data_IF_093026415548
#
_entry.id   IF_093026415548
#
_cell.length_a   1.000
_cell.length_b   1.000
_cell.length_c   1.000
_cell.angle_alpha   90.00
_cell.angle_beta   90.00
_cell.angle_gamma   90.00
#
_symmetry.space_group_name_H-M   'P 1'
#
loop_
_entity.id
_entity.type
_entity.pdbx_description
1 polymer ?
#
# COMPACT_ATOMS: atom_id res chain seq x y z
N UNK A 1 32.55 -22.22 -18.51
CA UNK A 1 31.15 -21.32 -18.59
C UNK A 1 30.13 -21.23 -17.65
N UNK A 2 30.42 -20.48 -16.59
CA UNK A 2 29.27 -20.77 -15.55
C UNK A 2 27.92 -19.88 -16.12
N UNK A 3 26.96 -21.22 -16.50
CA UNK A 3 25.54 -19.93 -16.51
C UNK A 3 25.25 -18.90 -15.32
N UNK A 4 25.06 -18.04 -15.48
CA UNK A 4 24.68 -16.78 -14.87
C UNK A 4 23.10 -16.92 -14.75
N UNK A 5 22.70 -17.84 -13.71
CA UNK A 5 21.59 -17.91 -13.03
C UNK A 5 20.87 -16.11 -12.79
N UNK A 6 20.01 -16.12 -14.24
CA UNK A 6 19.01 -14.87 -13.63
C UNK A 6 19.19 -14.33 -12.66
N UNK A 7 19.38 -13.92 -11.65
CA UNK A 7 19.28 -13.34 -9.88
C UNK A 7 17.91 -12.96 -10.14
N UNK A 8 16.52 -13.85 -9.97
CA UNK A 8 15.14 -12.83 -9.71
C UNK A 8 14.97 -12.16 -9.38
N UNK A 9 14.92 -10.73 -9.79
CA UNK A 9 14.81 -9.69 -9.50
C UNK A 9 13.79 -9.52 -8.20
N UNK A 10 14.31 -8.63 -6.83
CA UNK A 10 13.37 -8.69 -5.98
C UNK A 10 11.89 -8.10 -6.36
N UNK A 11 10.64 -8.28 -5.19
CA UNK A 11 9.43 -8.09 -5.96
C UNK A 11 9.64 -6.24 -5.95
N UNK A 12 9.74 -5.92 -4.62
CA UNK A 12 10.06 -4.53 -4.55
C UNK A 12 10.96 -3.88 -5.23
N UNK A 13 11.88 -4.24 -6.20
CA UNK A 13 12.21 -3.38 -7.00
C UNK A 13 11.19 -2.68 -8.07
N UNK A 14 10.29 -2.98 -8.53
CA UNK A 14 9.24 -2.85 -8.92
C UNK A 14 8.19 -1.85 -8.58
N UNK A 15 7.69 -1.84 -7.08
CA UNK A 15 7.19 -1.09 -7.24
C UNK A 15 6.40 0.48 -7.30
N UNK A 16 7.54 0.94 -7.33
CA UNK A 16 8.06 2.69 -7.50
C UNK A 16 8.70 2.67 -8.99
N UNK A 17 8.48 1.74 -9.68
CA UNK A 17 8.79 2.08 -11.15
C UNK A 17 8.02 2.54 -12.16
N UNK A 18 6.66 2.13 -11.57
CA UNK A 18 5.23 2.30 -12.75
C UNK A 18 4.45 3.80 -11.53
N UNK A 19 4.07 4.88 -12.13
CA UNK A 19 3.42 5.76 -11.21
C UNK A 19 2.11 5.05 -11.14
N UNK A 20 1.28 5.44 -9.98
CA UNK A 20 0.14 4.81 -9.40
C UNK A 20 -0.61 5.31 -10.75
N UNK A 21 -1.42 4.65 -11.11
CA UNK A 21 -3.38 4.97 -12.29
C UNK A 21 -3.69 6.26 -11.28
N UNK A 22 -3.95 6.23 -10.17
CA UNK A 22 -4.86 7.07 -9.61
C UNK A 22 -3.73 8.23 -8.64
N UNK A 23 -3.99 9.08 -8.51
CA UNK A 23 -2.99 10.32 -8.07
C UNK A 23 -3.78 11.26 -6.92
N UNK A 24 -4.48 10.46 -5.76
CA UNK A 24 -5.34 11.43 -5.44
C UNK A 24 -4.15 12.01 -3.86
N UNK A 25 -4.65 13.29 -4.39
CA UNK A 25 -3.67 14.15 -3.55
C UNK A 25 -3.92 14.51 -2.18
N UNK A 26 -2.56 14.31 -1.32
CA UNK A 26 -3.19 14.61 0.19
C UNK A 26 -2.32 16.07 0.57
N UNK A 27 -3.27 16.40 1.25
CA UNK A 27 -2.69 17.89 1.28
C UNK A 27 -2.08 18.12 2.54
N UNK A 28 -0.82 18.79 2.61
CA UNK A 28 0.09 19.24 3.34
C UNK A 28 1.34 20.61 3.20
N UNK A 29 1.26 20.93 4.39
CA UNK A 29 2.52 21.96 4.40
C UNK A 29 3.52 21.68 5.07
N UNK A 30 4.19 21.03 5.67
CA UNK A 30 5.17 20.37 6.04
C UNK A 30 5.40 19.66 5.15
N UNK A 31 7.39 19.95 5.54
CA UNK A 31 8.18 18.76 4.73
C UNK A 31 8.56 17.35 5.76
N UNK A 32 8.61 16.10 5.13
CA UNK A 32 9.58 15.28 6.20
C UNK A 32 10.73 15.56 6.35
N UNK A 33 11.10 14.59 7.41
CA UNK A 33 12.16 15.27 8.60
C UNK A 33 12.52 13.80 8.70
N UNK A 34 13.90 13.29 9.19
CA UNK A 34 14.88 13.01 9.71
C UNK A 34 15.14 12.87 11.25
N UNK A 35 15.01 12.45 12.13
CA UNK A 35 15.44 12.48 13.75
C UNK A 35 16.02 11.56 14.44
N UNK A 36 16.44 10.80 13.62
CA UNK A 36 17.70 10.06 13.97
C UNK A 36 18.82 10.52 14.14
N UNK A 37 19.87 10.01 14.99
CA UNK A 37 21.38 10.81 15.23
C UNK A 37 21.65 10.26 13.61
N UNK A 38 22.68 11.24 13.37
CA UNK A 38 23.32 11.19 12.16
C UNK A 38 24.73 9.76 12.20
N UNK A 39 24.60 9.36 11.92
CA UNK A 39 25.38 7.79 11.55
C UNK A 39 26.96 8.12 10.39
N UNK A 40 27.97 7.55 11.07
CA UNK A 40 28.87 7.50 9.75
C UNK A 40 28.84 6.15 9.53
N UNK A 41 29.17 5.87 8.48
CA UNK A 41 29.39 4.53 6.89
C UNK A 41 29.34 3.30 7.92
N UNK A 42 30.31 3.32 8.50
CA UNK A 42 30.73 1.60 9.55
C UNK A 42 29.18 1.60 10.42
N UNK A 43 28.21 2.57 10.74
CA UNK A 43 27.39 2.61 12.21
C UNK A 43 26.16 2.41 10.98
N UNK A 44 26.12 2.33 9.76
CA UNK A 44 24.98 2.16 8.94
C UNK A 44 24.26 0.75 8.62
N UNK A 45 25.32 -0.34 9.38
CA UNK A 45 25.15 -1.46 8.98
C UNK A 45 24.30 -2.47 7.96
N UNK A 46 24.82 -1.65 6.94
CA UNK A 46 25.01 -1.98 5.61
C UNK A 46 25.68 -2.61 5.03
N UNK A 47 25.92 -4.16 4.45
CA UNK A 47 27.07 -4.61 4.46
C UNK A 47 27.34 -4.51 2.95
N UNK A 48 28.86 -4.80 2.65
CA UNK A 48 29.66 -4.91 1.14
C UNK A 48 28.33 -6.21 0.40
N UNK A 49 28.27 -5.65 -0.98
CA UNK A 49 26.92 -6.57 -1.61
C UNK A 49 25.53 -6.81 -1.38
N UNK A 50 25.02 -5.67 -0.40
CA UNK A 50 23.63 -5.47 -0.43
C UNK A 50 23.04 -4.80 -1.76
N UNK A 51 21.75 -5.12 -1.82
CA UNK A 51 21.05 -4.86 -2.97
C UNK A 51 20.25 -3.14 -2.72
N UNK A 52 19.96 -2.54 -3.79
CA UNK A 52 19.02 -1.44 -3.44
C UNK A 52 17.78 -2.21 -4.37
N UNK A 53 16.65 -1.90 -3.21
CA UNK A 53 15.38 -2.02 -3.56
C UNK A 53 14.99 -1.40 -4.04
N UNK A 54 14.61 -0.06 -3.60
CA UNK A 54 14.43 0.88 -3.94
C UNK A 54 14.77 2.00 -3.74
N UNK A 55 14.87 3.84 -4.10
CA UNK A 55 15.22 4.70 -3.79
C UNK A 55 14.25 5.90 -3.95
N UNK A 56 13.68 6.19 -2.89
CA UNK A 56 12.46 7.58 -3.14
C UNK A 56 12.88 8.94 -2.41
N UNK A 57 13.10 9.76 -3.32
CA UNK A 57 13.25 11.27 -2.85
C UNK A 57 12.16 11.88 -2.79
N UNK A 58 12.33 12.78 -1.12
CA UNK A 58 11.45 13.60 -0.65
C UNK A 58 11.84 15.00 -0.40
N UNK A 59 11.04 15.74 -0.47
CA UNK A 59 10.88 17.55 -0.76
C UNK A 59 12.29 18.06 -1.34
N UNK A 60 12.26 17.80 -2.80
CA UNK A 60 13.04 18.32 -3.88
C UNK A 60 14.03 17.82 -3.66
N UNK A 61 14.46 16.48 -3.17
CA UNK A 61 15.56 15.96 -2.68
C UNK A 61 16.80 16.11 -1.45
N UNK A 62 15.68 17.04 -0.81
CA UNK A 62 16.70 17.26 0.80
C UNK A 62 16.35 16.08 1.98
N UNK A 63 15.48 15.34 1.34
CA UNK A 63 15.69 13.99 2.00
C UNK A 63 15.31 12.65 0.91
N UNK A 64 15.90 11.86 1.67
CA UNK A 64 15.76 10.41 0.15
C UNK A 64 15.70 9.29 1.34
N UNK A 65 14.39 8.29 1.10
CA UNK A 65 14.62 7.13 1.57
C UNK A 65 14.96 5.82 0.57
N UNK A 66 16.49 4.88 1.42
CA UNK A 66 16.96 4.10 0.21
C UNK A 66 16.56 2.57 1.25
N UNK A 67 15.81 1.61 0.48
CA UNK A 67 15.85 0.73 0.93
C UNK A 67 17.01 -0.52 0.72
N UNK A 68 17.56 -0.98 1.46
CA UNK A 68 18.73 -2.15 0.92
C UNK A 68 18.22 -3.43 1.62
N UNK A 69 18.13 -4.45 0.94
CA UNK A 69 18.54 -5.79 1.11
C UNK A 69 19.59 -6.40 0.74
N UNK A 70 20.05 -7.31 2.59
CA UNK A 70 21.53 -7.55 2.94
C UNK A 70 21.84 -8.88 2.13
N UNK A 71 23.25 -8.53 1.83
CA UNK A 71 23.80 -9.37 0.75
C UNK A 71 23.19 -10.57 0.98
N UNK A 72 22.85 -11.47 1.96
CA UNK A 72 23.19 -12.82 2.75
C UNK A 72 21.44 -13.30 2.14
N UNK A 73 20.50 -12.57 1.31
CA UNK A 73 19.32 -12.22 0.96
C UNK A 73 18.13 -13.59 1.78
N UNK A 74 18.53 -13.48 3.12
CA UNK A 74 17.27 -13.97 4.05
C UNK A 74 16.30 -12.87 4.20
N UNK A 75 15.04 -12.14 3.23
CA UNK A 75 15.04 -10.77 2.86
C UNK A 75 14.63 -9.85 4.80
N UNK A 76 16.57 -9.98 4.95
CA UNK A 76 16.57 -9.15 5.70
C UNK A 76 17.11 -7.73 5.36
N UNK A 77 15.89 -6.55 5.42
CA UNK A 77 16.10 -5.37 4.94
C UNK A 77 16.26 -3.99 5.85
N UNK A 78 16.95 -2.85 5.42
CA UNK A 78 17.60 -2.25 6.19
C UNK A 78 16.96 -0.75 5.50
N UNK A 79 16.10 0.23 5.89
CA UNK A 79 15.91 1.57 5.65
C UNK A 79 16.86 2.91 5.81
N UNK A 80 17.66 3.10 5.07
CA UNK A 80 18.43 4.16 4.93
C UNK A 80 17.26 5.47 4.72
N UNK A 81 17.87 6.62 5.96
CA UNK A 81 17.23 8.01 5.60
C UNK A 81 18.55 8.89 5.06
N UNK A 82 18.53 9.55 4.22
CA UNK A 82 19.57 10.42 4.05
C UNK A 82 19.27 12.09 4.00
N UNK A 83 19.50 13.07 4.69
CA UNK A 83 18.41 14.19 4.99
C UNK A 83 20.00 14.91 4.61
N UNK A 84 19.26 16.59 4.24
CA UNK A 84 20.89 17.57 4.38
C UNK A 84 20.48 18.64 4.97
N UNK A 85 21.30 18.87 6.06
CA UNK A 85 21.25 19.86 7.27
C UNK A 85 21.49 21.51 6.85
N UNK A 86 21.74 22.53 7.67
CA UNK A 86 21.52 23.73 7.54
C UNK A 86 22.61 23.95 6.70
N UNK A 87 23.91 23.52 6.44
CA UNK A 87 25.39 23.71 6.28
C UNK A 87 25.16 22.92 5.10
N UNK A 88 23.99 22.62 4.26
CA UNK A 88 24.31 21.45 3.02
C UNK A 88 25.02 20.41 2.65
N UNK A 89 25.50 19.80 4.32
CA UNK A 89 26.00 18.64 4.41
C UNK A 89 25.24 17.71 4.42
N UNK A 90 25.52 16.20 2.96
CA UNK A 90 24.83 14.96 3.97
C UNK A 90 24.86 14.51 5.45
N UNK A 91 23.58 13.88 5.53
CA UNK A 91 23.64 13.20 7.10
C UNK A 91 23.14 11.80 6.93
N UNK A 92 23.17 10.79 7.11
CA UNK A 92 22.65 9.70 7.47
C UNK A 92 21.99 8.87 8.49
N UNK A 93 21.20 8.31 8.49
CA UNK A 93 20.56 7.57 9.61
C UNK A 93 20.15 5.86 8.94
N UNK A 94 20.16 4.91 9.39
CA UNK A 94 19.74 3.52 9.18
C UNK A 94 19.65 2.61 9.98
N UNK A 95 18.29 2.10 9.92
CA UNK A 95 17.90 0.94 11.14
C UNK A 95 16.93 -0.03 10.02
N UNK A 96 17.06 -1.27 10.87
CA UNK A 96 16.39 -2.75 10.20
C UNK A 96 15.14 -2.39 10.06
N UNK A 97 14.25 -2.98 9.26
CA UNK A 97 12.85 -3.03 9.36
C UNK A 97 12.14 -3.43 10.15
N UNK A 98 12.97 -4.63 10.81
CA UNK A 98 12.02 -5.28 12.07
C UNK A 98 12.39 -4.37 13.12
N UNK A 99 13.44 -3.32 13.78
CA UNK A 99 13.42 -1.97 14.70
C UNK A 99 12.64 -1.49 14.22
N UNK A 100 11.68 -0.98 13.31
CA UNK A 100 11.16 0.36 13.03
C UNK A 100 9.47 -0.18 13.67
N UNK A 101 8.72 0.47 14.27
CA UNK A 101 7.19 0.25 13.79
C UNK A 101 6.90 1.90 12.86
N UNK A 102 5.46 1.47 11.94
CA UNK A 102 5.38 2.57 11.38
C UNK A 102 3.24 2.99 11.77
N UNK A 103 3.52 3.97 11.75
CA UNK A 103 2.22 4.85 12.12
C UNK A 103 1.43 5.85 10.85
N UNK A 104 0.59 5.85 10.59
CA UNK A 104 -0.17 7.20 9.63
C UNK A 104 -0.56 7.99 10.80
N UNK A 105 0.21 9.50 10.54
CA UNK A 105 -0.81 10.50 10.77
C UNK A 105 -0.68 11.97 9.59
N UNK A 106 -1.82 11.89 9.35
CA UNK A 106 -2.46 12.65 8.05
C UNK A 106 -1.38 12.04 6.69
N UNK A 107 -1.11 13.31 6.81
CA UNK A 107 -0.47 12.62 4.98
C UNK A 107 0.91 12.15 5.12
N UNK A 108 1.25 11.47 6.31
CA UNK A 108 2.61 11.04 6.41
C UNK A 108 2.73 10.12 7.35
N UNK A 109 3.50 9.11 7.09
CA UNK A 109 4.21 7.74 7.99
C UNK A 109 5.49 8.09 8.98
N UNK A 110 5.03 8.25 9.81
CA UNK A 110 5.54 7.91 10.96
C UNK A 110 6.75 6.99 11.66
N UNK A 111 7.81 6.87 11.19
CA UNK A 111 8.50 5.51 11.69
C UNK A 111 8.91 5.53 12.84
N UNK A 112 9.17 4.52 13.82
CA UNK A 112 9.63 4.63 15.53
C UNK A 112 10.05 3.43 16.00
N UNK A 113 11.08 3.76 16.65
CA UNK A 113 12.25 2.56 17.34
C UNK A 113 11.63 2.84 18.89
N UNK A 114 11.89 1.84 19.73
CA UNK A 114 11.78 1.50 20.83
C UNK A 114 12.98 2.50 21.41
N UNK A 115 13.11 3.25 22.50
CA UNK A 115 14.38 3.68 23.04
C UNK A 115 14.59 3.16 24.16
N UNK A 116 15.51 2.28 24.77
CA UNK A 116 15.74 1.30 25.74
C UNK A 116 16.42 2.47 27.34
N UNK A 117 16.79 3.07 26.74
CA UNK A 117 17.38 4.31 28.00
C UNK A 117 16.30 4.92 28.21
N UNK A 118 15.39 5.60 27.47
CA UNK A 118 14.17 6.42 28.52
C UNK A 118 12.52 5.12 28.08
N UNK A 119 13.00 3.93 27.59
CA UNK A 119 11.44 3.16 28.29
C UNK A 119 10.46 3.68 27.08
N UNK A 120 10.68 4.62 26.21
CA UNK A 120 9.79 4.99 25.05
C UNK A 120 9.69 4.71 23.79
N UNK A 121 8.56 4.58 22.97
CA UNK A 121 8.75 4.74 21.65
C UNK A 121 9.41 6.27 21.38
N UNK A 122 10.22 6.33 20.34
CA UNK A 122 10.89 7.66 19.53
C UNK A 122 10.47 7.74 18.48
N UNK A 123 9.73 8.72 17.46
CA UNK A 123 10.23 8.91 16.21
C UNK A 123 11.70 9.14 15.73
N UNK A 124 11.30 8.39 14.68
CA UNK A 124 12.82 8.23 14.13
C UNK A 124 13.05 9.31 12.83
N UNK A 125 11.85 9.07 12.12
CA UNK A 125 11.29 9.71 10.63
C UNK A 125 10.50 9.66 10.27
N UNK A 126 10.13 11.32 9.96
CA UNK A 126 7.99 11.50 9.43
C UNK A 126 8.81 11.71 7.77
N UNK A 127 7.58 10.60 7.38
CA UNK A 127 8.11 11.00 5.62
C UNK A 127 6.20 11.60 4.88
N UNK A 128 6.56 12.43 4.31
CA UNK A 128 5.22 13.15 3.76
C UNK A 128 5.24 12.81 2.21
N UNK A 129 3.65 12.40 2.27
CA UNK A 129 3.61 11.93 0.51
C UNK A 129 2.48 13.19 0.49
N UNK A 130 3.13 13.53 -1.10
CA UNK A 130 2.16 13.55 -1.80
C UNK A 130 0.78 13.50 -2.12
N UNK A 131 0.58 11.71 -2.51
CA UNK A 131 -0.97 11.31 -2.99
C UNK A 131 -0.73 10.07 -1.85
N UNK A 132 -2.36 9.97 -1.41
CA UNK A 132 -2.45 8.51 -1.16
C UNK A 132 -1.99 7.29 -1.59
N UNK A 133 -2.09 7.16 -2.93
CA UNK A 133 -1.46 6.10 -3.11
C UNK A 133 0.41 5.03 -2.98
N UNK A 134 0.98 6.46 -3.12
CA UNK A 134 2.60 6.18 -2.87
C UNK A 134 2.51 5.90 -1.14
N UNK A 135 1.98 6.59 -0.37
CA UNK A 135 1.94 6.40 0.98
C UNK A 135 1.46 4.86 1.45
N UNK A 136 0.72 4.69 0.78
CA UNK A 136 -0.26 2.81 0.77
C UNK A 136 0.92 2.16 0.19
N UNK A 137 1.55 2.15 -1.21
CA UNK A 137 2.23 1.42 -1.59
C UNK A 137 3.46 1.40 -0.75
N UNK A 138 4.12 2.40 0.03
CA UNK A 138 5.41 2.63 0.79
C UNK A 138 5.00 1.87 2.26
N UNK A 139 3.92 1.84 2.52
CA UNK A 139 3.25 1.55 3.64
C UNK A 139 3.16 -0.09 3.72
N UNK A 140 2.17 -0.53 2.67
CA UNK A 140 2.53 -2.14 2.52
C UNK A 140 3.44 -2.96 1.73
N UNK A 141 4.33 -2.27 1.15
CA UNK A 141 5.63 -2.58 1.03
C UNK A 141 6.78 -2.66 2.10
N UNK A 142 6.80 -1.75 3.11
CA UNK A 142 7.46 -2.10 4.69
C UNK A 142 6.72 -3.03 5.44
N UNK A 143 5.37 -3.37 5.51
CA UNK A 143 4.63 -4.36 6.30
C UNK A 143 5.14 -5.59 5.54
N UNK A 144 4.88 -5.84 4.61
CA UNK A 144 5.43 -7.25 3.88
C UNK A 144 7.16 -7.84 4.21
N UNK A 145 7.92 -6.61 3.74
CA UNK A 145 8.98 -6.36 4.45
C UNK A 145 9.36 -7.04 5.56
N UNK A 146 9.00 -6.61 6.49
CA UNK A 146 9.02 -6.00 8.12
C UNK A 146 8.74 -7.84 8.51
N UNK A 147 7.27 -8.35 8.04
CA UNK A 147 6.54 -9.49 7.97
C UNK A 147 7.41 -10.66 7.94
N UNK A 148 8.30 -10.55 6.53
CA UNK A 148 9.04 -11.53 6.11
C UNK A 148 10.74 -11.64 6.40
N UNK A 149 10.82 -10.78 7.45
CA UNK A 149 12.23 -10.41 8.12
C UNK A 149 12.61 -11.69 9.09
N UNK A 150 13.35 -12.48 8.91
CA UNK A 150 13.56 -13.60 10.11
C UNK A 150 14.11 -13.04 11.49
N UNK A 151 14.28 -11.66 11.49
CA UNK A 151 14.55 -10.49 13.20
C UNK A 151 13.50 -10.19 13.42
N UNK A 152 12.09 -10.26 12.61
CA UNK A 152 11.00 -9.95 13.29
C UNK A 152 10.45 -10.71 14.01
N UNK A 153 10.64 -10.99 15.41
CA UNK A 153 9.89 -11.70 16.10
C UNK A 153 8.38 -11.64 16.42
N UNK A 154 7.29 -10.46 16.52
CA UNK A 154 6.40 -10.35 16.13
C UNK A 154 5.94 -8.79 15.82
N UNK A 155 5.11 -8.75 14.98
CA UNK A 155 4.48 -6.98 14.51
C UNK A 155 3.74 -7.01 15.47
N UNK A 156 4.16 -5.37 15.64
CA UNK A 156 2.41 -4.82 16.34
C UNK A 156 1.57 -4.38 15.13
N UNK A 157 0.08 -4.80 16.07
CA UNK A 157 -0.73 -5.02 15.24
C UNK A 157 -1.10 -3.76 14.65
N UNK A 158 -0.60 -2.29 15.33
CA UNK A 158 -1.15 -1.05 14.25
C UNK A 158 -0.16 -1.03 12.69
N UNK A 159 1.27 -2.01 13.14
CA UNK A 159 1.84 -1.42 11.54
C UNK A 159 0.72 -2.17 10.68
N UNK A 160 0.09 -3.35 10.61
CA UNK A 160 -0.82 -4.00 9.56
C UNK A 160 -1.64 -2.55 9.32
N UNK A 161 -2.18 -1.13 9.95
CA UNK A 161 -3.35 -0.12 9.77
C UNK A 161 -2.76 0.79 9.49
N UNK A 162 -3.51 1.09 8.64
CA UNK A 162 -3.13 2.93 8.17
C UNK A 162 -4.47 3.66 8.79
N UNK A 163 -3.98 4.07 10.03
CA UNK A 163 -4.80 5.48 10.49
C UNK A 163 -5.89 6.22 9.91
N UNK A 164 -6.88 6.30 9.58
CA UNK A 164 -8.04 7.11 9.00
C UNK A 164 -8.24 6.10 7.68
N UNK A 165 -7.98 4.97 7.46
CA UNK A 165 -9.10 4.14 6.81
C UNK A 165 -9.76 3.22 7.62
N UNK A 166 -10.71 3.33 6.48
CA UNK A 166 -11.90 1.93 7.01
C UNK A 166 -12.45 1.03 6.31
N UNK A 167 -12.61 -0.73 6.71
CA UNK A 167 -12.58 -1.33 5.92
C UNK A 167 -14.23 -1.37 5.87
N UNK A 168 -14.65 -1.45 4.38
CA UNK A 168 -15.73 -1.39 4.07
C UNK A 168 -16.59 -2.67 4.38
N UNK A 169 -15.68 -4.01 3.17
CA UNK A 169 -15.81 -5.14 3.65
C UNK A 169 -14.76 -5.89 3.50
N UNK A 170 -14.64 -7.13 4.20
CA UNK A 170 -14.34 -8.44 3.76
C UNK A 170 -14.66 -9.57 3.62
N UNK A 171 -13.76 -10.26 2.93
CA UNK A 171 -13.94 -11.68 2.75
C UNK A 171 -12.77 -12.70 2.64
N UNK A 172 -12.97 -13.77 2.64
CA UNK A 172 -12.15 -14.81 2.53
C UNK A 172 -12.04 -15.23 0.23
N UNK A 173 -11.34 -14.85 0.23
CA UNK A 173 -10.83 -15.49 -1.58
C UNK A 173 -10.00 -16.77 -1.67
N UNK A 174 -9.86 -17.29 -2.96
CA UNK A 174 -9.02 -18.06 -3.89
C UNK A 174 -8.29 -17.20 -4.55
N UNK A 175 -6.58 -17.01 -3.93
CA UNK A 175 -6.10 -16.21 -5.34
C UNK A 175 -4.51 -16.61 -5.58
N UNK A 176 -4.45 -16.97 -6.75
CA UNK A 176 -3.14 -17.93 -7.07
C UNK A 176 -3.50 -19.06 -6.37
N UNK A 177 -4.41 -19.93 -5.88
CA UNK A 177 -4.25 -21.24 -5.44
C UNK A 177 -4.15 -21.70 -3.87
N UNK A 178 -3.84 -20.21 -3.49
CA UNK A 178 -4.15 -19.87 -2.12
C UNK A 178 -5.62 -19.01 -0.99
N UNK A 179 -5.45 -19.26 -0.16
CA UNK A 179 -6.43 -18.95 0.38
C UNK A 179 -5.62 -17.12 0.76
N UNK A 180 -6.74 -15.94 0.54
CA UNK A 180 -6.30 -14.57 0.96
C UNK A 180 -7.94 -14.36 1.61
N UNK A 181 -7.57 -12.86 2.47
CA UNK A 181 -8.10 -12.51 2.86
C UNK A 181 -8.24 -10.99 2.03
N UNK A 182 -9.53 -10.83 1.08
CA UNK A 182 -9.94 -9.71 0.38
C UNK A 182 -10.21 -8.65 1.10
N UNK A 183 -10.21 -7.40 1.06
CA UNK A 183 -10.84 -6.45 1.54
C UNK A 183 -10.92 -5.01 0.61
N UNK A 184 -12.04 -4.51 1.11
CA UNK A 184 -12.24 -3.23 0.19
C UNK A 184 -12.06 -1.69 1.35
N UNK A 185 -10.91 -1.10 0.83
CA UNK A 185 -10.68 -0.28 2.03
C UNK A 185 -10.86 1.28 1.65
N UNK A 186 -11.64 2.10 2.38
CA UNK A 186 -11.45 3.60 1.94
C UNK A 186 -11.06 4.53 2.79
N UNK A 187 -10.11 5.23 2.24
CA UNK A 187 -9.61 6.61 2.79
C UNK A 187 -10.29 7.64 3.00
N UNK A 188 -10.70 7.91 4.76
CA UNK A 188 -11.67 8.66 5.17
C UNK A 188 -11.04 10.55 4.86
N UNK A 189 -10.19 10.80 4.60
CA UNK A 189 -9.74 12.09 3.83
C UNK A 189 -9.80 12.47 2.36
N UNK A 190 -9.83 11.40 1.54
CA UNK A 190 -10.16 11.46 0.15
C UNK A 190 -10.98 10.76 -0.14
N UNK A 191 -11.31 10.34 0.34
CA UNK A 191 -12.53 8.75 0.13
C UNK A 191 -12.39 7.86 -1.27
N UNK A 192 -10.72 8.11 -1.16
CA UNK A 192 -10.06 6.74 -2.10
C UNK A 192 -10.52 5.34 -1.63
N UNK A 193 -11.14 4.38 -2.89
CA UNK A 193 -11.37 3.68 -2.72
C UNK A 193 -9.40 2.56 -3.13
N UNK A 194 -9.36 1.24 -2.17
CA UNK A 194 -8.39 0.25 -2.64
C UNK A 194 -8.99 -1.19 -1.83
N UNK A 195 -8.78 -2.47 -2.77
CA UNK A 195 -8.57 -3.63 -2.71
C UNK A 195 -7.21 -4.02 -2.27
N UNK A 196 -7.67 -4.80 -1.14
CA UNK A 196 -6.73 -5.24 -0.64
C UNK A 196 -6.42 -6.79 0.05
N UNK A 197 -5.60 -7.71 -0.96
CA UNK A 197 -5.55 -8.87 -0.22
C UNK A 197 -4.52 -8.69 0.61
N UNK A 198 -4.40 -10.17 1.29
CA UNK A 198 -3.57 -10.54 2.44
C UNK A 198 -3.44 -11.64 3.20
N UNK A 199 -2.76 -12.16 3.61
CA UNK A 199 -2.05 -13.47 3.58
C UNK A 199 -3.15 -13.88 4.66
N UNK A 200 -4.33 -15.00 4.62
CA UNK A 200 -5.81 -15.58 5.86
C UNK A 200 -5.20 -16.04 6.67
N UNK A 201 -4.28 -17.36 6.71
CA UNK A 201 -3.92 -17.84 7.80
C UNK A 201 -2.40 -18.00 7.89
N UNK A 202 -2.09 -18.53 8.86
CA UNK A 202 -0.64 -18.71 9.14
C UNK A 202 0.69 -18.02 9.46
N UNK A 203 1.62 -18.18 9.87
CA UNK A 203 2.67 -17.10 10.49
C UNK A 203 2.52 -16.08 9.59
N UNK A 204 1.93 -15.56 8.73
CA UNK A 204 1.98 -14.15 7.46
C UNK A 204 1.04 -13.54 7.96
N UNK A 205 -0.17 -14.24 8.35
CA UNK A 205 -1.58 -13.68 8.58
C UNK A 205 -1.25 -11.88 8.79
N UNK A 206 -2.46 -11.80 7.60
CA UNK A 206 -2.40 -10.61 7.93
C UNK A 206 -1.50 -9.09 6.58
N UNK A 207 0.08 -10.13 6.28
CA UNK A 207 0.97 -9.88 5.52
C UNK A 207 0.43 -9.44 4.16
N UNK A 208 1.10 -8.43 3.89
CA UNK A 208 0.13 -7.91 2.44
C UNK A 208 0.14 -8.67 1.38
N UNK A 209 -0.61 -9.38 -0.21
CA UNK A 209 0.38 -9.92 -0.67
C UNK A 209 -0.06 -9.16 -2.05
N UNK A 210 -1.28 -8.02 -2.34
CA UNK A 210 -1.18 -7.42 -3.26
C UNK A 210 -2.07 -5.86 -2.69
N UNK A 211 -2.20 -4.68 -3.23
CA UNK A 211 -3.06 -3.76 -3.28
C UNK A 211 -3.57 -3.23 -4.82
N UNK A 212 -4.52 -3.02 -4.76
CA UNK A 212 -5.61 -2.68 -6.47
C UNK A 212 -6.07 -1.30 -5.89
N UNK A 213 -6.11 0.20 -6.54
CA UNK A 213 -6.40 1.24 -6.00
C UNK A 213 -7.67 1.52 -7.24
N UNK A 214 -9.07 1.40 -7.00
CA UNK A 214 -9.91 0.98 -7.37
C UNK A 214 -10.21 3.22 -7.91
N UNK A 215 -10.04 2.95 -9.65
CA UNK A 215 -10.42 4.25 -10.25
C UNK A 215 -11.69 4.49 -10.63
N UNK A 216 -11.52 5.97 -11.36
CA UNK A 216 -13.12 6.60 -11.76
C UNK A 216 -13.43 5.45 -12.73
N UNK A 217 -12.70 4.39 -13.47
CA UNK A 217 -13.30 3.23 -14.23
C UNK A 217 -14.55 2.70 -13.38
N UNK A 218 -14.76 2.87 -11.98
CA UNK A 218 -15.82 2.30 -11.04
C UNK A 218 -16.88 2.47 -11.58
N UNK A 219 -17.03 3.47 -11.60
CA UNK A 219 -18.32 4.44 -12.38
C UNK A 219 -18.99 3.89 -13.84
N UNK A 220 -18.39 2.91 -14.25
CA UNK A 220 -18.87 2.28 -15.62
C UNK A 220 -19.67 1.02 -14.76
N UNK A 221 -21.06 0.90 -15.35
CA UNK A 221 -21.35 -0.54 -14.88
C UNK A 221 -21.27 -1.72 -15.41
N UNK A 222 -19.87 -1.40 -16.49
CA UNK A 222 -19.11 -2.84 -16.89
C UNK A 222 -17.75 -2.74 -16.31
N UNK A 223 -17.34 -1.96 -15.49
CA UNK A 223 -16.41 -2.20 -14.64
C UNK A 223 -16.45 -3.89 -13.79
N UNK A 224 -17.80 -3.88 -13.14
CA UNK A 224 -17.75 -5.07 -12.34
C UNK A 224 -18.64 -6.01 -12.95
N UNK A 225 -18.07 -6.94 -13.52
CA UNK A 225 -18.56 -8.42 -14.32
C UNK A 225 -19.04 -9.68 -13.24
N UNK A 226 -20.53 -10.02 -12.71
CA UNK A 226 -20.54 -10.82 -12.21
C UNK A 226 -20.90 -12.49 -13.25
N UNK A 227 -19.87 -13.12 -13.12
CA UNK A 227 -19.34 -14.49 -13.69
C UNK A 227 -20.33 -15.61 -13.32
N UNK A 228 -20.42 -16.30 -11.78
CA UNK A 228 -20.91 -16.91 -11.71
C UNK A 228 -21.38 -16.60 -9.74
N UNK A 229 -21.72 -17.50 -9.05
CA UNK A 229 -22.29 -17.39 -7.70
C UNK A 229 -20.90 -16.89 -6.85
N UNK A 230 -19.86 -17.78 -7.39
CA UNK A 230 -18.61 -17.06 -6.86
C UNK A 230 -17.25 -16.12 -7.47
N UNK A 231 -17.47 -15.80 -8.78
CA UNK A 231 -16.65 -15.47 -9.33
C UNK A 231 -17.20 -14.00 -9.93
N UNK A 232 -15.88 -13.01 -9.99
CA UNK A 232 -16.53 -11.31 -10.17
C UNK A 232 -14.98 -11.20 -11.34
N UNK A 233 -15.44 -10.29 -12.67
CA UNK A 233 -14.40 -10.10 -12.98
C UNK A 233 -14.10 -8.25 -12.85
N UNK A 234 -13.42 -7.45 -13.09
CA UNK A 234 -12.92 -6.44 -12.70
C UNK A 234 -12.03 -5.87 -13.70
N UNK A 235 -12.54 -4.73 -14.56
CA UNK A 235 -11.84 -4.29 -15.53
C UNK A 235 -10.86 -2.99 -14.95
N UNK A 236 -9.80 -2.74 -15.35
CA UNK A 236 -8.75 -1.91 -15.39
C UNK A 236 -8.23 -1.56 -13.79
N UNK A 237 -8.19 -3.19 -13.26
CA UNK A 237 -7.02 -3.51 -12.39
C UNK A 237 -5.78 -3.73 -12.37
N UNK A 238 -5.44 -3.00 -12.12
CA UNK A 238 -3.65 -3.18 -12.00
C UNK A 238 -3.10 -3.63 -10.11
N UNK A 239 -3.12 -4.63 -9.87
CA UNK A 239 -2.42 -4.95 -8.52
C UNK A 239 -1.12 -4.53 -8.48
N UNK A 240 -0.48 -4.38 -7.41
CA UNK A 240 0.82 -3.92 -6.94
C UNK A 240 0.93 -5.15 -5.83
N UNK A 241 1.82 -6.07 -6.52
CA UNK A 241 2.33 -7.13 -5.62
C UNK A 241 3.47 -7.06 -4.71
N UNK A 242 3.22 -7.64 -3.12
CA UNK A 242 4.14 -7.32 -2.33
C UNK A 242 4.65 -9.17 -2.18
N UNK A 243 4.97 -9.52 -3.21
CA UNK A 243 5.68 -10.93 -2.70
C UNK A 243 6.38 -11.61 -3.95
N UNK A 244 7.07 -12.66 -3.57
CA UNK A 244 7.97 -12.82 -5.10
C UNK A 244 6.85 -14.47 -5.46
N UNK A 245 6.47 -14.96 -5.05
CA UNK A 245 5.84 -16.14 -5.63
C UNK A 245 4.26 -15.51 -6.01
N UNK A 246 3.47 -14.37 -5.91
CA UNK A 246 2.56 -14.27 -6.71
C UNK A 246 2.14 -13.92 -7.80
N UNK A 247 1.48 -14.56 -8.46
CA UNK A 247 1.18 -14.88 -10.52
C UNK A 247 0.52 -14.18 -10.60
N UNK A 248 0.18 -12.77 -10.75
CA UNK A 248 -0.55 -11.95 -11.37
C UNK A 248 -1.42 -12.30 -12.84
N UNK A 249 -0.81 -13.31 -13.63
CA UNK A 249 -0.97 -13.83 -14.75
C UNK A 249 -2.49 -14.68 -14.64
N UNK A 250 -1.92 -15.59 -13.43
CA UNK A 250 -3.36 -16.54 -12.89
C UNK A 250 -4.95 -15.46 -12.87
N UNK A 251 -5.01 -14.87 -12.23
CA UNK A 251 -5.69 -13.92 -11.89
C UNK A 251 -6.68 -12.89 -13.45
N UNK A 252 -5.72 -12.34 -14.46
CA UNK A 252 -5.90 -11.61 -15.28
C UNK A 252 -6.16 -12.90 -16.55
N UNK A 253 -7.45 -12.57 -17.13
CA UNK A 253 -8.32 -13.18 -18.03
C UNK A 253 -7.76 -12.78 -19.75
N UNK A 254 -8.33 -13.36 -20.81
CA UNK A 254 -7.87 -12.98 -22.03
C UNK A 254 -7.97 -11.61 -22.21
N UNK A 255 -8.75 -10.72 -21.78
CA UNK A 255 -8.66 -9.54 -22.14
C UNK A 255 -8.38 -8.60 -21.59
N UNK A 256 -8.03 -9.02 -20.51
CA UNK A 256 -7.30 -7.93 -18.96
C UNK A 256 -8.18 -7.85 -18.19
N UNK A 257 -9.68 -8.49 -17.75
CA UNK A 257 -9.34 -8.83 -16.64
C UNK A 257 -9.18 -9.22 -15.35
N UNK A 258 -9.31 -8.58 -14.68
CA UNK A 258 -8.88 -9.09 -13.21
C UNK A 258 -10.26 -9.80 -12.65
N UNK A 259 -9.74 -11.14 -12.28
CA UNK A 259 -10.75 -12.25 -11.35
C UNK A 259 -10.56 -12.18 -10.30
N UNK A 260 -12.23 -12.23 -9.59
CA UNK A 260 -11.77 -12.63 -7.81
C UNK A 260 -12.77 -13.98 -7.51
N UNK A 261 -11.85 -14.63 -7.13
CA UNK A 261 -13.40 -16.17 -7.02
C UNK A 261 -13.23 -16.17 -5.47
N UNK A 262 -14.32 -15.75 -4.41
CA UNK A 262 -14.70 -15.77 -3.26
C UNK A 262 -14.97 -17.09 -3.03
N UNK A 263 -14.82 -17.97 -1.65
CA UNK A 263 -15.20 -18.32 -1.05
C UNK A 263 -16.51 -18.71 -0.67
N UNK A 264 -17.34 -17.99 -0.49
CA UNK A 264 -18.76 -17.79 0.36
C UNK A 264 -19.34 -16.99 -1.24
N UNK A 265 -20.42 -17.56 -1.31
CA UNK A 265 -21.27 -16.63 -2.73
C UNK A 265 -22.43 -15.47 -1.83
N UNK A 266 -22.57 -15.24 -0.56
CA UNK A 266 -22.94 -14.46 0.10
C UNK A 266 -21.68 -13.19 0.08
N UNK A 267 -20.77 -13.19 0.22
CA UNK A 267 -19.45 -12.30 0.48
C UNK A 267 -19.57 -11.86 -1.07
N UNK A 268 -19.62 -12.98 -2.03
CA UNK A 268 -19.42 -12.11 -3.46
C UNK A 268 -20.72 -11.47 -3.56
N UNK A 269 -21.97 -11.53 -3.83
CA UNK A 269 -22.74 -10.85 -3.57
C UNK A 269 -23.08 -9.73 -2.57
N UNK A 270 -21.97 -9.49 -1.56
CA UNK A 270 -22.18 -8.39 -0.58
C UNK A 270 -20.79 -7.17 -1.18
N UNK A 271 -19.92 -8.10 -1.68
CA UNK A 271 -18.94 -7.40 -2.60
C UNK A 271 -19.72 -6.51 -3.91
N UNK A 272 -20.45 -6.92 -5.30
CA UNK A 272 -21.37 -6.07 -5.66
C UNK A 272 -21.86 -5.46 -5.33
N UNK A 273 -22.85 -5.54 -4.12
CA UNK A 273 -23.59 -4.47 -3.91
C UNK A 273 -22.38 -3.20 -3.37
N UNK A 274 -21.42 -3.03 -2.62
CA UNK A 274 -20.53 -1.93 -2.33
C UNK A 274 -20.58 -1.07 -3.50
N UNK A 275 -20.04 -1.59 -4.65
CA UNK A 275 -19.71 -1.35 -5.76
C UNK A 275 -21.16 -0.85 -7.20
N UNK A 276 -22.18 -0.89 -6.72
CA UNK A 276 -24.05 -0.97 -6.72
C UNK A 276 -25.00 0.78 -6.26
N UNK A 277 -24.40 0.47 -4.87
CA UNK A 277 -25.22 1.37 -4.36
C UNK A 277 -25.01 2.85 -4.63
N UNK A 278 -23.69 3.31 -4.76
CA UNK A 278 -22.94 4.36 -5.36
C UNK A 278 -23.71 5.02 -6.67
N UNK A 279 -24.51 4.08 -7.67
CA UNK A 279 -24.78 4.89 -9.33
C UNK A 279 -26.47 4.90 -8.83
N UNK A 280 -27.18 4.94 -7.45
CA UNK A 280 -28.28 5.01 -7.92
C UNK A 280 -28.98 6.55 -7.46
N UNK A 281 -28.02 7.03 -6.32
CA UNK A 281 -28.09 7.82 -6.01
C UNK A 281 -28.50 9.61 -6.59
N UNK A 282 -27.69 9.52 -8.01
CA UNK A 282 -27.74 10.34 -8.83
C UNK A 282 -29.03 10.81 -9.57
N UNK A 283 -30.15 10.07 -9.56
CA UNK A 283 -31.36 10.27 -10.29
C UNK A 283 -32.65 10.79 -9.63
N UNK A 284 -32.74 11.25 -8.81
CA UNK A 284 -34.03 11.98 -8.17
C UNK A 284 -33.84 13.44 -7.85
N UNK A 285 -33.50 14.28 -9.11
CA UNK A 285 -33.85 15.82 -8.81
C UNK A 285 -35.26 15.77 -9.44
N UNK A 286 -37.05 15.77 -8.90
CA UNK A 286 -37.88 15.55 -9.19
C UNK A 286 -37.74 17.32 -9.59
N UNK A 287 -38.01 17.12 -10.93
CA UNK A 287 -38.58 18.69 -11.33
C UNK A 287 -39.92 18.89 -10.85
N UNK A 288 -40.41 19.84 -10.06
CA UNK A 288 -41.60 20.33 -9.94
C UNK A 288 -41.75 20.88 -10.68
N UNK A 289 -42.96 20.78 -11.23
CA UNK A 289 -43.84 21.58 -12.65
C UNK A 289 -44.22 22.80 -11.82
N UNK A 290 -43.70 24.18 -12.31
CA UNK A 290 -44.04 25.72 -11.88
C UNK A 290 -45.58 25.59 -12.65
N UNK A 291 -46.96 25.34 -11.60
CA UNK A 291 -47.86 26.20 -11.87
C UNK A 291 -47.90 27.46 -12.27
N UNK A 292 -48.02 28.11 -13.78
CA UNK A 292 -48.65 29.16 -14.69
C UNK A 292 -49.74 29.50 -13.86
N UNK A 293 -50.06 30.40 -12.70
CA UNK A 293 -50.97 31.25 -12.52
C UNK A 293 -51.62 32.09 -13.60
N UNK A 294 -52.79 31.87 -14.19
CA UNK A 294 -53.61 32.57 -15.25
C UNK A 294 -54.46 33.93 -14.04
N UNK A 295 -53.93 34.73 -14.27
CA UNK A 295 -54.86 36.28 -14.27
C UNK A 295 -56.27 36.04 -14.81
N UNK A 296 -56.88 36.14 -14.39
CA UNK A 296 -58.65 36.12 -15.48
C UNK A 296 -59.68 37.16 -14.11
N UNK A 297 -59.26 37.86 -13.66
CA UNK A 297 -61.02 39.07 -13.88
C UNK A 297 -60.52 39.73 -12.72
#
# INVERSE_FOLDING_TARGET
MFLQESKRRHWAEKIFDDQPHSLTGLKHRRGSKCFGPPMVDNNLGIPPGSTVLFKLPFDKNRLSVTLYLHADGADVTRLLCRWVDPYFNPLYSCYGVHELCVRRKGSSLQFQRWNHTIARSKIWMALFFKTWERMVLFHAAFVALKARCPLTININPDDYSLAGEQILFRAQIIDDGFEHSLAVIQDGKCSGLRLHAAVWNGELRKCPVWTAFVTQSSVSPKWLNRRSGHRIWLKEISPYVFCANYKKKRQMRRHGDFEIYFVDRAAADAFEDIFREESDTGSLVMDVPVMSGANGE
#
